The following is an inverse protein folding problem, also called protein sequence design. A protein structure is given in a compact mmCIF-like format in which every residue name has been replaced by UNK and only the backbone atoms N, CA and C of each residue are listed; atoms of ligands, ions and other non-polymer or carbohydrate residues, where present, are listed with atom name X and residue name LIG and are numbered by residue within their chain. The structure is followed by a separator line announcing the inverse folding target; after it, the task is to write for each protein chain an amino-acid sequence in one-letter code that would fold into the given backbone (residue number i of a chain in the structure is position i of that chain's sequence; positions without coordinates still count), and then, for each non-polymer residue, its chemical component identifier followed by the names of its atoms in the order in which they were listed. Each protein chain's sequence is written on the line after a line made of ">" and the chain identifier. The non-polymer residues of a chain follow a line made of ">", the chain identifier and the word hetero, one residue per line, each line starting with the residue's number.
data_IF_623532099564
#
_entry.id   IF_623532099564
#
_cell.length_a   1.000
_cell.length_b   1.000
_cell.length_c   1.000
_cell.angle_alpha   90.00
_cell.angle_beta   90.00
_cell.angle_gamma   90.00
#
_symmetry.space_group_name_H-M   'P 1'
#
loop_
_entity.id
_entity.type
_entity.pdbx_description
1 polymer ?
#
# COMPACT_ATOMS: atom_id res chain seq x y z
N UNK A 1 -7.16 28.79 12.10
CA UNK A 1 -7.86 28.41 11.72
C UNK A 1 -8.59 27.43 12.53
N UNK A 2 -10.01 26.93 12.61
CA UNK A 2 -10.80 26.85 13.83
C UNK A 2 -9.75 25.45 14.29
N UNK A 3 -10.14 25.51 14.97
CA UNK A 3 -9.42 23.84 16.07
C UNK A 3 -11.02 22.95 16.03
N UNK A 4 -10.88 21.79 14.78
CA UNK A 4 -12.14 20.97 14.51
C UNK A 4 -11.71 19.76 15.39
N UNK A 5 -12.69 19.33 16.63
CA UNK A 5 -12.50 18.00 17.40
C UNK A 5 -13.64 16.58 16.70
N UNK A 6 -13.40 15.90 16.69
CA UNK A 6 -14.23 14.66 16.58
C UNK A 6 -15.89 14.72 17.53
N UNK A 7 -16.84 14.72 17.12
CA UNK A 7 -18.15 14.59 18.16
C UNK A 7 -18.12 13.08 18.88
N UNK A 8 -18.01 12.74 20.15
CA UNK A 8 -17.78 11.78 20.98
C UNK A 8 -19.03 10.54 20.18
N UNK A 9 -20.43 11.18 19.56
CA UNK A 9 -21.22 10.06 19.27
C UNK A 9 -21.46 10.35 18.10
N UNK A 10 -20.88 11.26 17.34
CA UNK A 10 -21.58 11.46 15.85
C UNK A 10 -20.13 10.84 15.02
N UNK A 11 -18.85 11.13 15.53
CA UNK A 11 -17.58 10.74 14.50
C UNK A 11 -17.57 12.29 13.97
N UNK A 12 -18.45 13.54 13.67
CA UNK A 12 -18.55 14.65 12.68
C UNK A 12 -17.16 15.42 13.53
N UNK A 13 -16.38 16.00 12.46
CA UNK A 13 -15.89 17.35 12.54
C UNK A 13 -16.62 18.27 13.10
N UNK A 14 -16.37 18.87 14.54
CA UNK A 14 -17.03 20.11 15.10
C UNK A 14 -16.01 20.94 15.88
N UNK A 15 -16.50 22.25 15.82
CA UNK A 15 -15.56 23.63 16.55
C UNK A 15 -15.35 22.94 17.72
N UNK A 16 -14.39 23.12 17.85
CA UNK A 16 -14.13 22.90 19.75
C UNK A 16 -14.81 24.04 20.40
N UNK A 17 -15.26 24.95 20.20
CA UNK A 17 -16.44 26.16 20.61
C UNK A 17 -17.45 25.67 20.71
N UNK A 18 -17.83 24.84 20.01
CA UNK A 18 -19.50 24.49 19.82
C UNK A 18 -19.63 23.88 21.09
N UNK A 19 -20.95 24.17 21.88
CA UNK A 19 -21.49 23.82 23.08
C UNK A 19 -22.06 22.60 22.90
N UNK A 20 -22.76 22.25 21.86
CA UNK A 20 -23.39 20.80 21.30
C UNK A 20 -23.45 20.54 20.19
N UNK A 21 -23.49 19.23 19.75
CA UNK A 21 -22.76 18.98 18.33
C UNK A 21 -24.02 19.39 17.16
N UNK A 22 -23.71 20.17 16.04
CA UNK A 22 -24.97 20.72 15.33
C UNK A 22 -25.33 19.25 14.77
N UNK A 23 -24.87 18.35 14.77
CA UNK A 23 -25.54 16.89 13.81
C UNK A 23 -25.89 16.06 14.28
N UNK A 24 -25.99 15.95 15.84
CA UNK A 24 -26.48 14.87 16.21
C UNK A 24 -26.76 15.28 17.56
N UNK A 25 -27.32 16.75 18.06
CA UNK A 25 -27.83 17.40 19.14
C UNK A 25 -27.14 17.02 20.37
N UNK A 26 -25.74 16.16 21.00
CA UNK A 26 -25.52 15.51 22.12
C UNK A 26 -24.56 17.08 22.60
N UNK A 27 -24.65 17.58 23.94
CA UNK A 27 -24.04 18.25 24.74
C UNK A 27 -22.44 18.13 24.32
N UNK A 28 -21.52 18.85 23.96
CA UNK A 28 -20.25 18.06 24.33
C UNK A 28 -19.46 18.76 25.76
N UNK A 29 -19.58 18.19 26.38
CA UNK A 29 -18.32 17.77 27.51
C UNK A 29 -17.19 18.58 27.81
N UNK A 30 -16.72 19.30 28.57
CA UNK A 30 -15.35 20.16 28.74
C UNK A 30 -14.08 18.28 28.55
N UNK A 31 -14.56 17.11 29.00
CA UNK A 31 -14.22 16.04 29.11
C UNK A 31 -13.73 15.51 27.55
N UNK A 32 -14.70 15.58 27.11
CA UNK A 32 -14.84 15.26 25.55
C UNK A 32 -13.82 16.00 24.28
N UNK A 33 -14.09 17.52 24.91
CA UNK A 33 -13.04 18.28 24.13
C UNK A 33 -11.62 18.42 24.29
N UNK A 34 -11.61 17.87 26.05
CA UNK A 34 -9.91 17.77 26.09
C UNK A 34 -9.15 16.57 25.58
N UNK A 35 -10.32 15.32 25.46
CA UNK A 35 -9.64 14.10 24.77
C UNK A 35 -9.58 13.98 23.60
N UNK A 36 -10.20 15.29 22.74
CA UNK A 36 -10.43 15.49 21.33
C UNK A 36 -9.46 16.08 20.85
N UNK A 37 -8.75 17.38 21.35
CA UNK A 37 -7.58 17.78 21.93
C UNK A 37 -6.56 17.34 22.12
N UNK A 38 -6.48 16.39 22.76
CA UNK A 38 -5.36 15.03 22.94
C UNK A 38 -4.92 14.53 21.87
N UNK A 39 -5.68 14.13 21.53
CA UNK A 39 -5.51 13.40 19.90
C UNK A 39 -5.28 13.70 18.78
N UNK A 40 -6.02 15.41 18.81
CA UNK A 40 -5.65 16.01 17.61
C UNK A 40 -3.89 16.36 17.65
N UNK A 41 -2.88 16.28 18.98
CA UNK A 41 -1.79 16.91 19.32
C UNK A 41 -0.95 15.76 19.15
N UNK A 42 -1.69 14.47 19.26
CA UNK A 42 -1.06 13.19 18.86
C UNK A 42 -0.70 12.83 17.63
N UNK A 43 -1.80 13.13 17.07
CA UNK A 43 -1.95 13.03 15.50
C UNK A 43 -1.11 14.14 14.53
N UNK A 44 -0.97 15.09 15.17
CA UNK A 44 -0.04 15.99 14.54
C UNK A 44 1.48 16.17 14.59
N UNK A 45 1.55 15.08 15.62
CA UNK A 45 2.80 14.81 16.93
C UNK A 45 3.42 13.47 15.53
N UNK A 46 2.71 12.72 15.60
CA UNK A 46 2.42 11.55 14.58
C UNK A 46 3.60 12.16 13.09
N UNK A 47 2.56 12.84 12.67
CA UNK A 47 2.72 13.56 11.24
C UNK A 47 4.03 14.00 11.09
N UNK A 48 4.56 15.30 12.16
CA UNK A 48 5.81 15.38 12.37
C UNK A 48 6.86 14.61 12.66
N UNK A 49 6.92 13.54 13.38
CA UNK A 49 7.96 12.95 13.57
C UNK A 49 8.28 11.73 12.45
N UNK A 50 7.16 11.49 11.58
CA UNK A 50 7.12 10.51 10.80
C UNK A 50 7.48 11.94 9.18
N UNK A 51 7.40 12.65 9.24
CA UNK A 51 8.19 14.02 8.06
C UNK A 51 9.47 13.95 8.18
N UNK A 52 10.18 14.01 9.47
CA UNK A 52 11.10 13.93 9.79
C UNK A 52 12.21 13.09 9.77
N UNK A 53 11.66 11.82 10.34
CA UNK A 53 12.39 10.29 10.21
C UNK A 53 12.39 10.36 8.27
N UNK A 54 11.32 10.78 7.54
CA UNK A 54 11.51 10.37 5.78
C UNK A 54 12.55 11.18 5.64
N UNK A 55 12.90 12.53 5.95
CA UNK A 55 13.95 13.93 5.30
C UNK A 55 15.16 12.93 5.74
N UNK A 56 15.84 13.06 7.19
CA UNK A 56 16.66 12.20 7.82
C UNK A 56 17.25 11.01 6.46
N UNK A 57 16.18 9.93 6.33
CA UNK A 57 16.37 8.48 5.76
C UNK A 57 16.61 8.99 4.59
N UNK A 58 16.09 10.10 4.07
CA UNK A 58 16.73 10.83 2.36
C UNK A 58 17.93 11.10 2.44
N UNK A 59 18.44 12.21 3.27
CA UNK A 59 19.32 12.98 3.33
C UNK A 59 20.80 11.86 3.45
N UNK A 60 20.53 10.72 4.45
CA UNK A 60 21.50 9.69 4.90
C UNK A 60 21.66 8.97 3.35
N UNK A 61 20.78 8.62 2.73
CA UNK A 61 20.68 7.93 1.50
C UNK A 61 21.54 8.68 0.40
N UNK A 62 21.41 10.09 0.15
CA UNK A 62 22.19 10.93 -0.50
C UNK A 62 23.54 11.17 -0.34
N UNK A 63 24.08 11.33 1.01
CA UNK A 63 25.63 11.05 1.46
C UNK A 63 26.10 9.78 0.85
N UNK A 64 25.65 8.56 1.27
CA UNK A 64 25.80 7.00 0.77
C UNK A 64 26.26 7.08 -0.73
N UNK A 65 25.08 7.67 -1.24
CA UNK A 65 25.24 7.85 -3.02
C UNK A 65 26.63 8.95 -3.83
N UNK A 66 26.98 9.72 -2.48
CA UNK A 66 27.99 11.17 -3.14
C UNK A 66 29.14 10.72 -3.51
N UNK A 67 29.72 9.06 -3.11
CA UNK A 67 31.20 8.79 -2.95
C UNK A 67 31.34 7.70 -3.48
N UNK A 68 31.89 8.13 -5.12
CA UNK A 68 32.86 7.04 -5.83
C UNK A 68 32.38 7.58 -7.19
N UNK A 69 33.32 8.16 -8.18
CA UNK A 69 34.56 8.01 -7.90
C UNK A 69 35.31 9.13 -8.86
N UNK A 70 36.48 9.45 -8.77
CA UNK A 70 37.64 10.02 -10.04
C UNK A 70 38.82 9.24 -9.69
N UNK A 71 39.24 8.42 -10.25
CA UNK A 71 40.78 7.56 -10.25
C UNK A 71 41.56 8.79 -10.71
N UNK A 72 42.64 8.70 -10.43
CA UNK A 72 44.17 8.44 -11.02
C UNK A 72 45.24 7.63 -9.71
N UNK A 73 46.21 7.43 -10.24
CA UNK A 73 47.37 7.09 -10.15
C UNK A 73 48.56 6.84 -7.84
N UNK A 74 48.49 5.34 -8.50
CA UNK A 74 49.81 5.50 -7.93
C UNK A 74 50.30 4.88 -6.20
N UNK A 75 50.73 3.58 -6.22
CA UNK A 75 51.38 2.55 -5.23
C UNK A 75 52.09 3.38 -4.50
N UNK A 76 52.70 2.75 -3.07
CA UNK A 76 52.93 1.25 -2.73
C UNK A 76 52.45 1.11 -1.21
N UNK A 77 52.59 0.05 -0.71
CA UNK A 77 51.91 -1.44 -0.19
C UNK A 77 52.58 -0.82 1.62
N UNK A 78 51.80 -1.27 2.50
CA UNK A 78 52.02 -2.54 3.30
C UNK A 78 50.81 -3.44 3.51
N UNK A 79 50.83 -4.58 3.83
CA UNK A 79 49.18 -5.57 3.83
C UNK A 79 48.54 -5.45 5.11
N UNK A 80 47.17 -6.02 4.91
CA UNK A 80 46.16 -5.79 5.58
C UNK A 80 46.17 -7.53 6.46
N UNK A 81 46.69 -7.13 7.50
CA UNK A 81 45.53 -8.49 8.18
C UNK A 81 44.43 -8.96 8.38
N UNK A 82 44.28 -10.35 8.02
CA UNK A 82 42.55 -11.08 7.60
C UNK A 82 41.90 -10.55 8.71
N UNK A 83 41.06 -10.02 8.24
CA UNK A 83 39.65 -9.69 9.28
C UNK A 83 38.67 -10.91 8.31
N UNK A 84 38.13 -11.92 8.75
CA UNK A 84 37.29 -12.88 8.58
C UNK A 84 35.85 -12.28 7.74
N UNK A 85 35.33 -12.81 6.36
CA UNK A 85 34.47 -11.74 5.91
C UNK A 85 32.92 -12.32 6.61
N UNK A 86 32.30 -11.26 6.97
CA UNK A 86 30.55 -11.68 7.35
C UNK A 86 30.15 -12.88 6.28
N UNK A 87 29.69 -13.78 6.34
CA UNK A 87 28.70 -14.22 5.61
C UNK A 87 27.96 -13.88 4.71
N UNK A 88 27.47 -14.30 3.51
CA UNK A 88 26.51 -13.88 2.97
C UNK A 88 25.39 -13.97 2.79
N UNK A 89 24.59 -12.72 3.24
CA UNK A 89 23.15 -12.86 3.80
C UNK A 89 22.30 -13.58 2.36
N UNK A 90 21.19 -13.93 2.55
CA UNK A 90 20.62 -14.52 0.80
C UNK A 90 20.66 -13.73 -0.01
N UNK A 91 20.94 -13.39 -1.17
CA UNK A 91 20.78 -12.16 -1.76
C UNK A 91 19.46 -12.50 -2.11
N UNK A 92 18.04 -11.57 -2.02
CA UNK A 92 16.92 -11.75 -2.47
C UNK A 92 16.85 -11.91 -4.36
N UNK A 93 17.24 -12.73 -4.66
CA UNK A 93 17.49 -12.99 -6.36
C UNK A 93 16.15 -12.00 -6.80
N UNK A 94 16.53 -11.01 -7.26
CA UNK A 94 16.46 -10.50 -8.34
C UNK A 94 16.16 -11.39 -9.73
N UNK A 95 14.69 -11.78 -9.88
CA UNK A 95 15.03 -12.91 -10.59
C UNK A 95 14.97 -12.03 -12.46
N UNK A 96 16.33 -12.33 -13.09
CA UNK A 96 16.80 -11.51 -14.05
C UNK A 96 15.26 -11.86 -15.33
N UNK A 97 15.33 -10.47 -16.06
CA UNK A 97 13.80 -10.39 -16.71
C UNK A 97 13.79 -11.15 -17.74
N UNK A 98 12.50 -12.23 -17.15
CA UNK A 98 12.07 -12.93 -18.12
C UNK A 98 10.97 -11.77 -19.09
N UNK A 99 10.91 -12.25 -20.33
CA UNK A 99 9.85 -11.00 -21.39
C UNK A 99 8.59 -10.60 -20.55
N UNK A 100 8.44 -9.60 -20.04
CA UNK A 100 6.96 -9.83 -18.50
C UNK A 100 6.45 -9.66 -19.41
N UNK A 101 5.47 -10.91 -20.15
CA UNK A 101 4.30 -11.33 -20.43
C UNK A 101 3.10 -9.89 -19.95
N UNK A 102 2.77 -9.08 -20.45
CA UNK A 102 1.33 -8.14 -20.15
C UNK A 102 0.02 -8.79 -20.17
N UNK A 103 -0.96 -7.92 -19.09
CA UNK A 103 -2.33 -7.94 -19.12
C UNK A 103 -3.05 -7.71 -20.74
N UNK A 104 -1.86 -6.79 -21.09
CA UNK A 104 -2.33 -5.86 -22.87
C UNK A 104 -3.64 -4.50 -22.22
N UNK A 105 -3.65 -4.68 -21.28
CA UNK A 105 -4.06 -3.30 -20.56
C UNK A 105 -3.27 -2.02 -20.19
N UNK A 106 -3.48 -0.79 -20.31
CA UNK A 106 -3.39 0.37 -19.69
C UNK A 106 -3.45 1.19 -18.46
N UNK A 107 -2.60 1.66 -17.67
CA UNK A 107 -2.94 1.73 -15.70
C UNK A 107 -4.65 2.78 -16.23
N UNK A 108 -4.88 3.26 -17.12
CA UNK A 108 -6.52 4.08 -16.94
C UNK A 108 -7.36 2.56 -17.17
N UNK A 109 -7.20 1.99 -17.79
CA UNK A 109 -8.64 0.93 -18.10
C UNK A 109 -8.34 0.17 -16.84
N UNK A 110 -7.40 -0.19 -16.17
CA UNK A 110 -7.15 -0.89 -15.05
C UNK A 110 -8.24 0.17 -14.10
N UNK A 111 -7.91 1.49 -14.02
CA UNK A 111 -8.86 2.22 -12.77
C UNK A 111 -10.07 2.55 -12.98
N UNK A 112 -10.29 2.15 -14.41
CA UNK A 112 -11.81 2.35 -14.84
C UNK A 112 -12.36 1.29 -14.67
N UNK A 113 -11.91 0.07 -15.07
CA UNK A 113 -12.91 -1.32 -14.34
C UNK A 113 -12.69 -1.59 -12.68
N UNK A 114 -11.75 -1.42 -12.38
CA UNK A 114 -11.85 -1.39 -10.76
C UNK A 114 -12.68 -0.51 -10.32
N UNK A 115 -12.95 0.95 -10.65
CA UNK A 115 -13.78 1.82 -10.32
C UNK A 115 -15.55 1.70 -10.70
N UNK A 116 -15.68 0.60 -11.93
CA UNK A 116 -16.63 -0.47 -12.72
C UNK A 116 -17.42 -0.61 -11.22
N UNK A 117 -16.45 -1.56 -11.02
CA UNK A 117 -16.55 -2.93 -10.41
C UNK A 117 -16.94 -2.49 -8.61
N UNK A 118 -15.94 -1.45 -7.96
CA UNK A 118 -16.19 -1.09 -6.61
C UNK A 118 -17.80 -0.34 -6.83
N UNK A 119 -17.99 0.40 -8.04
CA UNK A 119 -19.11 1.07 -8.11
C UNK A 119 -20.43 0.02 -8.22
N UNK A 120 -20.22 -0.65 -9.17
CA UNK A 120 -21.59 -2.15 -8.65
C UNK A 120 -21.81 -2.50 -7.20
N UNK A 121 -20.58 -2.79 -6.40
CA UNK A 121 -20.83 -3.40 -5.27
C UNK A 121 -21.19 -2.09 -4.12
N UNK A 122 -21.66 -0.71 -4.65
CA UNK A 122 -21.70 -0.14 -3.94
C UNK A 122 -20.91 0.31 -2.53
N UNK A 123 -19.38 0.41 -2.75
CA UNK A 123 -18.87 0.70 -2.19
C UNK A 123 -18.16 2.09 -2.27
N UNK A 124 -17.30 2.50 -1.03
CA UNK A 124 -16.56 4.34 -1.33
C UNK A 124 -15.48 4.21 -1.84
N UNK A 125 -14.64 2.88 -2.42
CA UNK A 125 -13.58 2.91 -2.96
C UNK A 125 -13.29 2.97 -4.43
N UNK A 126 -12.20 3.81 -4.54
CA UNK A 126 -12.00 4.83 -5.68
C UNK A 126 -10.77 4.31 -6.24
N UNK A 127 -10.16 4.15 -7.02
CA UNK A 127 -8.79 3.87 -7.59
C UNK A 127 -8.43 5.27 -8.09
N UNK A 128 -7.37 5.89 -7.81
CA UNK A 128 -7.10 7.01 -8.46
C UNK A 128 -5.60 7.46 -8.83
N UNK A 129 -4.97 7.51 -9.86
CA UNK A 129 -3.58 7.46 -10.01
C UNK A 129 -2.97 9.03 -9.14
N UNK A 130 -1.87 8.21 -8.45
CA UNK A 130 -1.30 9.34 -7.23
C UNK A 130 0.21 9.82 -7.73
N UNK A 131 0.57 8.91 -8.35
CA UNK A 131 2.35 9.12 -9.04
C UNK A 131 2.42 8.05 -10.39
N UNK A 132 3.06 8.67 -11.14
CA UNK A 132 3.44 8.20 -12.33
C UNK A 132 4.76 8.09 -13.14
N UNK A 133 5.43 6.88 -13.45
CA UNK A 133 6.72 6.84 -14.00
C UNK A 133 6.96 6.12 -15.35
N UNK A 134 7.55 5.79 -15.94
CA UNK A 134 7.99 4.95 -17.01
C UNK A 134 7.57 3.83 -16.79
N UNK A 135 8.12 3.68 -15.33
CA UNK A 135 7.61 1.59 -15.29
C UNK A 135 6.93 1.35 -14.12
N UNK A 136 5.93 2.29 -13.58
CA UNK A 136 5.42 2.13 -12.80
C UNK A 136 4.19 3.40 -12.74
N UNK A 137 2.94 3.05 -12.02
CA UNK A 137 2.19 3.85 -11.55
C UNK A 137 1.48 3.83 -10.18
N UNK A 138 1.54 4.42 -9.15
CA UNK A 138 0.89 4.48 -7.93
C UNK A 138 -0.50 4.94 -7.73
N UNK A 139 -1.44 3.91 -7.16
CA UNK A 139 -2.25 4.12 -6.88
C UNK A 139 -3.47 4.40 -5.39
N UNK A 140 -4.07 5.49 -5.44
CA UNK A 140 -4.71 5.25 -3.73
C UNK A 140 -6.54 4.85 -3.90
N UNK A 141 -6.84 3.73 -3.63
CA UNK A 141 -8.10 3.42 -3.61
C UNK A 141 -8.88 3.43 -2.29
N UNK A 142 -8.22 3.15 -1.30
CA UNK A 142 -8.85 3.35 -0.11
C UNK A 142 -8.11 4.36 0.94
N UNK A 143 -8.59 4.58 1.91
CA UNK A 143 -8.02 4.68 3.40
C UNK A 143 -6.94 3.28 3.74
N UNK A 144 -7.22 2.52 3.57
CA UNK A 144 -6.34 0.93 4.15
C UNK A 144 -6.11 0.26 2.89
N UNK A 145 -6.22 0.46 1.32
CA UNK A 145 -5.72 0.15 0.60
C UNK A 145 -5.05 1.13 -0.96
N UNK A 146 -4.00 0.49 -1.02
CA UNK A 146 -3.12 1.60 -2.75
C UNK A 146 -2.63 0.17 -3.63
N UNK A 147 -2.14 0.36 -4.64
CA UNK A 147 -1.64 -0.68 -5.67
C UNK A 147 -0.61 -0.01 -6.13
N UNK A 148 0.17 -0.54 -6.65
CA UNK A 148 1.22 -0.07 -7.45
C UNK A 148 1.09 -1.21 -8.67
N UNK A 149 1.06 -0.28 -9.81
CA UNK A 149 1.01 -1.06 -11.12
C UNK A 149 3.04 -1.43 -11.57
N UNK A 150 2.79 -2.50 -12.47
CA UNK A 150 4.08 -2.39 -13.09
C UNK A 150 3.96 -2.22 -14.45
N UNK A 151 4.60 -1.61 -15.36
CA UNK A 151 4.60 -1.51 -17.06
C UNK A 151 5.55 -1.97 -17.35
N UNK A 152 5.05 -2.62 -19.04
CA UNK A 152 6.27 -2.93 -19.54
C UNK A 152 6.58 -1.54 -20.65
N UNK A 153 7.71 -1.78 -21.91
CA UNK A 153 8.10 -0.61 -22.48
C UNK A 153 6.74 0.00 -23.14
N UNK A 154 6.02 -0.86 -23.15
CA UNK A 154 4.58 0.16 -24.33
C UNK A 154 3.35 0.73 -23.25
N UNK A 155 3.59 0.79 -22.10
CA UNK A 155 3.01 1.25 -21.21
C UNK A 155 1.97 0.09 -20.45
N UNK A 156 2.15 -0.67 -20.93
CA UNK A 156 0.98 -2.05 -20.41
C UNK A 156 1.26 -2.68 -18.78
N UNK A 157 0.03 -3.07 -18.84
CA UNK A 157 0.44 -3.22 -17.13
C UNK A 157 1.03 -5.06 -17.14
N UNK A 158 2.07 -5.17 -16.53
CA UNK A 158 2.57 -6.73 -16.50
C UNK A 158 2.24 -6.68 -14.91
N UNK A 159 2.10 -6.67 -14.11
CA UNK A 159 1.71 -6.50 -12.75
C UNK A 159 1.11 -5.66 -11.80
N UNK A 160 0.09 -5.69 -10.88
CA UNK A 160 -0.43 -5.32 -9.90
C UNK A 160 -0.15 -5.59 -8.17
N UNK A 161 0.68 -4.69 -7.52
CA UNK A 161 0.54 -5.05 -6.22
C UNK A 161 -0.20 -4.21 -5.42
N UNK A 162 -1.13 -5.15 -5.04
CA UNK A 162 -1.87 -4.22 -3.72
C UNK A 162 -0.96 -4.53 -2.16
N UNK A 163 -1.46 -3.29 -1.70
CA UNK A 163 -0.83 -3.13 -0.03
C UNK A 163 -2.51 -2.45 -0.08
N UNK A 164 -2.49 -3.63 1.32
CA UNK A 164 -3.43 -3.38 2.62
C UNK A 164 -2.67 -3.17 4.12
N UNK A 165 -2.81 -1.66 4.76
CA UNK A 165 -2.86 -1.80 5.81
C UNK A 165 -3.45 -1.18 6.51
N UNK A 166 -4.18 -2.37 7.63
CA UNK A 166 -5.43 -1.98 8.51
C UNK A 166 -5.08 -1.49 9.45
N UNK A 167 -5.96 -1.08 10.50
CA UNK A 167 -6.01 -1.04 11.95
C UNK A 167 -6.29 -1.91 12.84
N UNK A 168 -6.50 -3.46 12.60
CA UNK A 168 -7.01 -4.61 13.22
C UNK A 168 -8.24 -4.14 13.46
N UNK A 169 -9.24 -3.61 12.71
CA UNK A 169 -10.64 -3.83 12.79
C UNK A 169 -11.46 -4.23 12.04
N UNK A 170 -12.40 -5.41 11.85
CA UNK A 170 -12.79 -5.79 10.95
C UNK A 170 -13.46 -5.18 9.63
N UNK A 171 -13.57 -3.90 9.79
CA UNK A 171 -13.83 -2.80 8.72
C UNK A 171 -12.54 -2.49 7.85
N UNK A 172 -11.41 -2.35 8.25
CA UNK A 172 -10.38 -2.17 7.35
C UNK A 172 -9.99 -3.57 6.99
N UNK A 173 -10.13 -4.63 7.31
CA UNK A 173 -9.86 -6.32 6.75
C UNK A 173 -10.65 -5.84 6.14
N UNK A 174 -12.21 -6.01 5.81
CA UNK A 174 -13.69 -6.27 4.81
C UNK A 174 -13.15 -5.04 3.69
N UNK A 175 -12.23 -3.46 3.69
CA UNK A 175 -11.78 -3.13 2.90
C UNK A 175 -10.80 -3.21 2.45
N UNK A 176 -9.67 -3.74 3.00
CA UNK A 176 -8.59 -4.39 2.50
C UNK A 176 -9.11 -5.88 1.51
N UNK A 177 -9.76 -7.01 1.84
CA UNK A 177 -10.02 -7.98 0.68
C UNK A 177 -11.11 -7.27 -0.22
N UNK A 178 -12.30 -6.15 0.16
CA UNK A 178 -12.93 -5.75 -1.18
C UNK A 178 -12.01 -5.03 -2.32
N UNK A 179 -10.71 -4.38 -1.62
CA UNK A 179 -9.78 -3.62 -2.55
C UNK A 179 -8.67 -4.91 -3.26
N UNK A 180 -8.59 -6.41 -2.99
CA UNK A 180 -8.03 -7.49 -3.75
C UNK A 180 -9.16 -7.56 -4.80
N UNK A 181 -10.31 -8.05 -4.66
CA UNK A 181 -11.21 -8.53 -5.51
C UNK A 181 -12.25 -7.72 -6.59
N UNK A 182 -11.13 -6.18 -6.35
CA UNK A 182 -11.37 -5.05 -7.64
C UNK A 182 -10.01 -5.13 -8.05
N UNK A 183 -8.98 -5.42 -7.68
CA UNK A 183 -8.16 -5.54 -8.27
C UNK A 183 -7.66 -6.42 -9.13
N UNK A 184 -8.44 -7.83 -8.72
CA UNK A 184 -8.71 -8.54 -9.84
C UNK A 184 -9.86 -8.26 -10.99
N UNK A 185 -10.51 -7.69 -10.64
CA UNK A 185 -11.61 -6.97 -11.54
C UNK A 185 -11.20 -5.80 -12.28
N UNK A 186 -10.51 -5.38 -11.64
CA UNK A 186 -8.94 -4.11 -12.79
C UNK A 186 -8.87 -4.82 -13.88
N UNK A 187 -8.16 -6.34 -13.47
CA UNK A 187 -7.22 -6.86 -14.70
C UNK A 187 -7.85 -7.52 -15.22
N UNK A 188 -9.21 -8.39 -14.86
CA UNK A 188 -10.21 -9.37 -15.52
C UNK A 188 -11.57 -8.56 -15.50
N UNK A 189 -12.16 -7.53 -16.27
CA UNK A 189 -13.18 -7.41 -15.65
C UNK A 189 -14.25 -7.86 -16.71
N UNK A 190 -14.28 -9.10 -17.26
CA UNK A 190 -14.72 -10.13 -18.48
C UNK A 190 -14.80 -11.50 -17.05
N UNK A 191 -14.50 -11.28 -16.28
CA UNK A 191 -14.47 -12.28 -15.01
C UNK A 191 -15.90 -12.37 -14.14
N UNK A 192 -16.83 -12.62 -13.76
CA UNK A 192 -18.01 -13.05 -12.83
C UNK A 192 -17.25 -12.89 -11.75
N UNK A 193 -18.16 -11.74 -10.57
CA UNK A 193 -17.83 -11.67 -8.97
C UNK A 193 -17.32 -12.97 -8.22
N UNK A 194 -18.50 -14.30 -8.88
CA UNK A 194 -17.84 -15.77 -8.22
C UNK A 194 -16.52 -16.11 -8.85
N UNK A 195 -16.08 -16.20 -9.87
CA UNK A 195 -14.52 -16.30 -9.83
C UNK A 195 -13.48 -15.66 -9.36
N UNK A 196 -13.59 -14.44 -9.16
CA UNK A 196 -13.00 -13.27 -8.01
C UNK A 196 -12.86 -13.57 -6.91
N UNK A 197 -14.33 -14.09 -6.23
CA UNK A 197 -14.05 -14.68 -5.05
C UNK A 197 -13.52 -16.00 -4.80
N UNK A 198 -13.41 -16.68 -5.63
CA UNK A 198 -12.88 -18.13 -5.68
C UNK A 198 -11.01 -17.74 -5.37
N UNK A 199 -10.60 -17.22 -6.46
CA UNK A 199 -8.98 -16.85 -6.01
C UNK A 199 -8.89 -16.18 -4.61
N UNK A 200 -9.67 -15.18 -3.95
CA UNK A 200 -9.60 -14.84 -3.06
C UNK A 200 -9.33 -16.27 -1.83
N UNK A 201 -10.68 -16.90 -1.97
CA UNK A 201 -10.92 -18.05 -1.36
C UNK A 201 -9.98 -18.81 -1.53
N UNK A 202 -9.16 -19.13 -2.64
CA UNK A 202 -8.06 -20.09 -2.66
C UNK A 202 -6.68 -19.79 -2.24
N UNK A 203 -6.79 -18.64 -1.91
CA UNK A 203 -5.27 -17.82 -1.62
C UNK A 203 -5.69 -17.53 0.67
N UNK A 204 -6.51 -18.24 1.02
CA UNK A 204 -7.10 -18.38 2.19
C UNK A 204 -6.97 -19.79 2.53
N UNK A 205 -6.70 -19.93 4.14
CA UNK A 205 -6.65 -20.72 4.53
C UNK A 205 -7.77 -21.72 5.12
N UNK A 206 -8.27 -23.35 5.40
CA UNK A 206 -9.17 -23.98 5.44
C UNK A 206 -10.16 -23.55 6.83
N UNK A 207 -9.62 -22.54 7.39
CA UNK A 207 -10.26 -21.51 8.06
C UNK A 207 -10.74 -20.23 7.65
N UNK A 208 -10.25 -20.01 6.93
CA UNK A 208 -10.48 -18.58 5.84
C UNK A 208 -10.18 -17.51 6.47
N UNK A 209 -8.92 -17.85 6.88
CA UNK A 209 -7.79 -16.75 7.35
C UNK A 209 -6.47 -16.42 6.60
N UNK A 210 -6.24 -15.16 6.67
CA UNK A 210 -4.89 -15.28 5.69
C UNK A 210 -3.49 -15.68 6.19
N UNK A 211 -3.00 -16.62 5.48
CA UNK A 211 -1.74 -17.06 5.70
C UNK A 211 -0.56 -16.46 5.62
N UNK A 212 0.61 -16.56 6.32
CA UNK A 212 2.03 -15.53 6.34
C UNK A 212 1.52 -15.29 4.44
N UNK A 213 1.95 -16.47 3.42
CA UNK A 213 2.51 -16.39 2.32
C UNK A 213 1.20 -17.67 1.32
N UNK A 214 0.49 -17.05 0.49
CA UNK A 214 -0.07 -17.91 -0.46
C UNK A 214 0.06 -17.67 -1.79
N UNK A 215 -0.49 -18.74 -2.92
CA UNK A 215 0.20 -18.90 -4.61
C UNK A 215 -1.23 -19.51 -4.92
N UNK A 216 -2.50 -19.01 -5.93
CA UNK A 216 -3.08 -19.76 -7.23
C UNK A 216 -2.61 -19.27 -8.09
N UNK A 217 -2.86 -20.02 -9.20
CA UNK A 217 -3.04 -19.61 -10.58
C UNK A 217 -4.15 -19.94 -11.35
N UNK A 218 -4.32 -18.99 -12.15
CA UNK A 218 -6.07 -18.82 -12.79
C UNK A 218 -5.78 -18.96 -14.30
N UNK A 219 -5.40 -19.25 -15.10
CA UNK A 219 -6.05 -18.72 -16.77
C UNK A 219 -4.76 -17.82 -17.06
N UNK A 220 -3.13 -18.36 -16.60
CA UNK A 220 -2.26 -18.19 -17.07
C UNK A 220 -1.63 -17.21 -16.04
N UNK A 221 -2.58 -16.34 -15.46
CA UNK A 221 -2.45 -15.63 -14.05
C UNK A 221 -1.86 -16.04 -12.54
N UNK A 222 -0.98 -15.60 -12.00
CA UNK A 222 -0.32 -16.35 -11.22
C UNK A 222 -1.12 -14.72 -10.04
N UNK A 223 -1.59 -15.12 -8.67
CA UNK A 223 -2.19 -14.47 -7.86
C UNK A 223 -1.32 -15.00 -6.52
N UNK A 224 -0.91 -13.92 -5.65
CA UNK A 224 0.04 -14.40 -4.10
C UNK A 224 -0.72 -13.23 -3.20
N UNK A 225 -0.72 -13.75 -1.92
CA UNK A 225 -0.83 -12.87 -0.96
C UNK A 225 0.69 -13.01 0.17
N UNK A 226 0.94 -12.19 0.82
CA UNK A 226 2.01 -12.40 1.72
C UNK A 226 1.65 -11.22 2.74
N UNK A 227 1.90 -11.59 3.76
CA UNK A 227 1.71 -10.95 5.15
C UNK A 227 3.11 -10.51 5.66
N UNK A 228 3.44 -9.34 5.91
CA UNK A 228 4.64 -8.83 6.33
C UNK A 228 4.28 -8.41 7.60
N UNK A 229 4.79 -8.27 8.84
CA UNK A 229 4.78 -7.54 10.16
C UNK A 229 5.40 -6.34 9.74
N UNK A 230 4.00 -5.42 10.19
CA UNK A 230 4.75 -4.34 10.18
C UNK A 230 4.48 -3.13 9.38
N UNK A 231 4.21 -4.19 7.86
CA UNK A 231 4.38 -3.51 6.65
C UNK A 231 2.93 -3.95 5.99
N UNK A 232 1.75 -4.84 5.96
CA UNK A 232 1.02 -5.08 6.21
C UNK A 232 0.41 -6.57 5.27
N UNK A 233 -0.38 -6.03 4.50
CA UNK A 233 -0.77 -7.65 3.53
C UNK A 233 -0.48 -7.14 1.99
N UNK A 234 -0.03 -7.82 1.54
CA UNK A 234 0.84 -7.74 0.23
C UNK A 234 -0.05 -8.71 -0.58
N UNK A 235 -1.24 -8.20 -1.74
CA UNK A 235 -1.47 -8.94 -2.81
C UNK A 235 -0.64 -8.77 -3.81
N UNK A 236 -0.39 -9.72 -5.01
CA UNK A 236 0.01 -9.54 -6.03
C UNK A 236 -0.50 -10.35 -7.34
N UNK A 237 -0.48 -10.10 -8.81
CA UNK A 237 -1.03 -10.39 -9.31
C UNK A 237 -0.13 -10.33 -10.67
N UNK A 238 0.29 -10.93 -11.29
CA UNK A 238 1.47 -11.00 -13.31
C UNK A 238 1.26 -12.42 -13.87
N UNK A 239 0.98 -12.14 -15.45
CA UNK A 239 1.07 -13.33 -15.80
C UNK A 239 2.14 -14.78 -15.71
N UNK A 240 2.07 -15.75 -15.76
CA UNK A 240 2.66 -16.35 -15.53
C UNK A 240 3.72 -16.76 -16.61
#
# INVERSE_FOLDING_TARGET
>A
MADLIPCPSCKKKISVEAQACPKCGQPITDEAREAGRKKMKEEKRAGRVGCIFFIIGAIALAVWLGKTDTADKAQPTPAPVSQPAPTPQPATQEAAPKAALSFGITPQQFVDNYNAAAKSADTKQRAKITKKSAESVQLAMSKFYGALLTLDKNGKVTSVMGIGAGDGTVNSGADIMMGFMFSIAGLRPDWPPTSRGEIIKALMDKDGKIPKNASVTKDGIKFSIAVAEGAGIFFTASPN
#
